data_IF_803741253802
#
_entry.id   IF_803741253802
#
_cell.length_a   1.000
_cell.length_b   1.000
_cell.length_c   1.000
_cell.angle_alpha   90.00
_cell.angle_beta   90.00
_cell.angle_gamma   90.00
#
_symmetry.space_group_name_H-M   'P 1'
#
loop_
_entity.id
_entity.type
_entity.pdbx_description
1 polymer ?
#
# COMPACT_ATOMS: atom_id res chain seq x y z
N UNK A 1 1.76 2.26 13.54
CA UNK A 1 1.13 1.22 12.73
C UNK A 1 -0.58 1.15 13.70
N UNK A 2 -1.44 1.75 13.02
CA UNK A 2 -2.61 2.10 13.06
C UNK A 2 -3.62 1.09 12.75
N UNK A 3 -3.40 -0.19 12.54
CA UNK A 3 -4.20 -1.25 12.08
C UNK A 3 -4.26 -1.90 13.70
N UNK A 4 -5.89 -2.73 14.11
CA UNK A 4 -6.28 -2.87 15.24
C UNK A 4 -5.22 -4.60 15.83
N UNK A 5 -4.37 -4.98 14.95
CA UNK A 5 -3.43 -5.99 15.44
C UNK A 5 -2.64 -5.12 15.29
N UNK A 6 -1.98 -4.22 14.83
CA UNK A 6 -0.90 -3.57 15.58
C UNK A 6 -0.69 -3.10 16.74
N UNK A 7 -1.64 -2.46 16.74
CA UNK A 7 -2.01 -1.73 18.16
C UNK A 7 -1.87 -2.68 19.56
N UNK A 8 -2.39 -3.90 19.04
CA UNK A 8 -3.12 -4.70 20.49
C UNK A 8 -1.57 -5.52 20.21
N UNK A 9 -0.27 -5.88 19.06
CA UNK A 9 0.36 -6.45 19.08
C UNK A 9 1.81 -5.71 20.03
N UNK A 10 1.65 -4.32 19.61
CA UNK A 10 2.99 -3.60 19.97
C UNK A 10 2.60 -2.54 21.12
N UNK A 11 1.57 -2.23 21.27
CA UNK A 11 0.98 -1.28 22.33
C UNK A 11 0.01 -1.71 23.09
N UNK A 12 -0.42 -2.99 23.61
CA UNK A 12 -1.45 -3.84 24.55
C UNK A 12 -2.92 -3.57 24.78
N UNK A 13 -2.92 -2.50 24.21
CA UNK A 13 -4.56 -2.00 23.88
C UNK A 13 -4.88 -0.70 22.86
N UNK A 14 -5.85 -0.73 22.17
CA UNK A 14 -6.36 0.57 21.66
C UNK A 14 -6.64 1.29 22.56
N UNK A 15 -6.56 2.57 22.20
CA UNK A 15 -6.61 3.60 23.23
C UNK A 15 -8.31 3.69 22.87
N UNK A 16 -8.93 3.69 24.40
CA UNK A 16 -10.66 4.59 23.82
C UNK A 16 -10.92 5.22 23.10
N UNK A 17 -10.04 6.41 22.48
CA UNK A 17 -10.10 7.62 21.69
C UNK A 17 -9.67 7.88 20.75
N UNK A 18 -9.10 6.07 20.35
CA UNK A 18 -8.37 6.14 19.02
C UNK A 18 -9.34 5.07 18.38
N UNK A 19 -9.91 5.07 16.90
CA UNK A 19 -10.70 4.14 15.87
C UNK A 19 -9.17 4.08 15.29
N UNK A 20 -9.27 2.45 14.74
CA UNK A 20 -8.18 1.50 13.56
C UNK A 20 -8.71 2.17 12.41
N UNK A 21 -7.10 3.32 11.99
CA UNK A 21 -7.51 3.36 10.49
C UNK A 21 -6.85 2.48 9.79
N UNK A 22 -6.26 1.55 10.25
CA UNK A 22 -5.71 0.65 9.58
C UNK A 22 -6.26 -0.66 9.28
N UNK A 23 -6.12 -1.20 7.68
CA UNK A 23 -6.63 -2.76 7.44
C UNK A 23 -5.41 -3.81 7.57
N UNK A 24 -6.26 -4.95 8.28
CA UNK A 24 -5.23 -6.30 8.27
C UNK A 24 -5.32 -7.24 7.30
N UNK A 25 -4.49 -7.34 6.64
CA UNK A 25 -4.48 -7.98 5.09
C UNK A 25 -3.55 -9.29 5.00
N UNK A 26 -3.56 -10.26 4.65
CA UNK A 26 -2.43 -11.32 4.24
C UNK A 26 -1.86 -11.35 2.72
N UNK A 27 -0.69 -11.21 2.15
CA UNK A 27 -0.22 -11.14 0.98
C UNK A 27 0.48 -12.66 0.68
N UNK A 28 0.32 -13.17 -0.19
CA UNK A 28 1.41 -14.35 -0.69
C UNK A 28 2.70 -13.85 -0.78
N UNK A 29 3.98 -14.74 0.01
CA UNK A 29 5.19 -14.36 -0.61
C UNK A 29 5.63 -13.88 -1.71
N UNK A 30 6.60 -12.98 -2.05
CA UNK A 30 6.97 -12.80 -3.35
C UNK A 30 8.18 -13.49 -3.62
N UNK A 31 8.89 -14.22 -3.07
CA UNK A 31 10.19 -14.79 -2.92
C UNK A 31 11.85 -13.69 -2.64
N UNK A 32 12.48 -13.74 -3.35
CA UNK A 32 13.85 -12.64 -2.72
C UNK A 32 13.51 -11.45 -2.88
N UNK A 33 13.90 -9.81 -1.95
CA UNK A 33 13.84 -9.25 -1.84
C UNK A 33 14.32 -8.64 -3.46
N UNK A 34 15.23 -9.31 -4.21
CA UNK A 34 16.46 -8.55 -5.33
C UNK A 34 15.49 -8.49 -6.14
N UNK A 35 14.42 -9.25 -6.39
CA UNK A 35 13.75 -9.27 -7.81
C UNK A 35 12.51 -8.20 -7.87
N UNK A 36 11.93 -7.89 -6.56
CA UNK A 36 10.94 -7.04 -6.30
C UNK A 36 11.72 -5.54 -6.70
N UNK A 37 12.67 -5.19 -5.74
CA UNK A 37 13.35 -3.60 -6.27
C UNK A 37 14.05 -4.08 -7.68
N UNK A 38 14.54 -5.29 -8.41
CA UNK A 38 14.55 -4.92 -10.14
C UNK A 38 13.56 -4.48 -10.19
N UNK A 39 12.21 -4.80 -10.19
CA UNK A 39 11.06 -4.86 -10.76
C UNK A 39 10.60 -3.56 -11.07
N UNK A 40 10.98 -2.66 -9.05
CA UNK A 40 10.43 -1.34 -9.28
C UNK A 40 11.29 -0.42 -9.74
N UNK A 41 12.52 -0.55 -9.92
CA UNK A 41 13.26 0.16 -10.42
C UNK A 41 13.02 0.27 -12.44
N UNK A 42 12.85 -1.19 -12.86
CA UNK A 42 12.26 -1.56 -14.21
C UNK A 42 11.13 -0.31 -14.50
N UNK A 43 10.22 -0.51 -13.35
CA UNK A 43 8.57 0.52 -13.72
C UNK A 43 9.28 1.55 -13.80
N UNK A 44 10.04 2.24 -12.81
CA UNK A 44 10.20 3.67 -12.85
C UNK A 44 11.46 3.86 -14.13
N UNK A 45 12.26 3.56 -14.50
CA UNK A 45 12.80 3.41 -15.78
C UNK A 45 11.56 4.13 -17.00
N UNK A 46 11.20 3.12 -17.14
CA UNK A 46 9.77 2.69 -17.96
C UNK A 46 9.30 4.28 -17.95
N UNK A 47 8.55 4.44 -16.47
CA UNK A 47 7.83 5.51 -16.85
C UNK A 47 8.52 6.54 -17.26
N UNK A 48 9.90 6.62 -16.53
CA UNK A 48 10.76 7.90 -17.12
C UNK A 48 10.79 7.83 -18.66
N UNK A 49 11.02 6.88 -19.36
CA UNK A 49 10.74 6.52 -20.84
C UNK A 49 9.61 7.36 -21.46
N UNK A 50 8.39 7.09 -21.00
CA UNK A 50 7.11 7.66 -21.21
C UNK A 50 7.04 8.68 -21.09
N UNK A 51 7.37 9.79 -20.07
CA UNK A 51 7.41 11.28 -19.92
C UNK A 51 8.81 11.77 -20.16
N UNK A 52 9.38 10.91 -21.09
CA UNK A 52 10.39 11.51 -22.02
C UNK A 52 11.33 12.10 -21.11
N UNK A 53 12.02 11.82 -19.18
CA UNK A 53 13.02 12.16 -18.41
C UNK A 53 14.09 11.27 -18.48
N UNK A 54 15.19 12.05 -18.53
CA UNK A 54 16.01 11.74 -18.60
C UNK A 54 16.59 11.28 -17.21
N UNK A 55 16.64 11.65 -16.02
CA UNK A 55 16.68 11.73 -15.00
C UNK A 55 15.50 11.88 -14.08
N UNK A 56 15.56 11.61 -13.10
CA UNK A 56 13.90 11.03 -12.16
C UNK A 56 13.84 12.48 -11.36
N UNK A 57 14.56 13.47 -11.44
CA UNK A 57 14.44 14.94 -10.94
C UNK A 57 13.89 15.83 -12.40
N UNK A 58 13.65 15.32 -13.30
CA UNK A 58 12.60 15.97 -14.40
C UNK A 58 11.54 15.66 -14.22
N UNK A 59 11.35 14.16 -13.79
CA UNK A 59 9.86 13.77 -13.63
C UNK A 59 8.85 14.06 -13.17
N UNK A 60 9.33 14.99 -12.04
CA UNK A 60 7.99 15.94 -11.69
C UNK A 60 8.21 17.18 -12.39
N UNK A 61 8.92 17.49 -13.36
CA UNK A 61 8.72 19.04 -14.43
C UNK A 61 7.88 18.18 -15.10
N UNK A 62 7.79 17.29 -15.91
CA UNK A 62 7.52 16.98 -17.19
C UNK A 62 6.39 16.05 -17.26
N UNK A 63 6.03 15.39 -16.03
CA UNK A 63 5.09 14.38 -16.02
C UNK A 63 3.62 15.37 -15.66
N UNK A 64 2.26 14.64 -16.52
CA UNK A 64 1.10 15.37 -17.02
C UNK A 64 0.46 14.38 -16.28
N UNK A 65 -0.42 15.00 -15.08
CA UNK A 65 -1.42 14.17 -14.31
C UNK A 65 -2.66 14.38 -14.76
N UNK A 66 -3.90 13.49 -15.52
CA UNK A 66 -4.76 13.39 -15.76
C UNK A 66 -5.79 12.93 -14.94
N UNK A 67 -6.99 13.30 -14.34
CA UNK A 67 -7.58 13.41 -13.50
C UNK A 67 -8.56 12.37 -13.69
N UNK A 68 -8.77 10.99 -13.01
CA UNK A 68 -9.65 9.59 -13.57
C UNK A 68 -11.13 9.50 -12.21
N UNK A 69 -12.37 9.29 -12.47
CA UNK A 69 -13.10 8.50 -12.09
C UNK A 69 -13.12 8.04 -10.72
N UNK A 70 -12.10 6.78 -11.21
CA UNK A 70 -12.31 6.13 -10.56
C UNK A 70 -11.26 5.96 -9.24
N UNK A 71 -11.34 6.29 -7.96
CA UNK A 71 -10.36 6.97 -7.20
C UNK A 71 -10.13 5.71 -5.74
N UNK A 72 -10.43 4.93 -5.83
CA UNK A 72 -10.68 3.86 -4.80
C UNK A 72 -10.12 2.67 -5.19
N UNK A 73 -8.84 2.05 -4.61
CA UNK A 73 -7.85 0.79 -5.05
C UNK A 73 -8.25 -0.61 -4.51
N UNK A 74 -9.42 -1.23 -5.24
CA UNK A 74 -10.30 -2.22 -4.02
C UNK A 74 -9.08 -3.64 -4.52
N UNK A 75 -7.81 -3.51 -5.11
CA UNK A 75 -6.49 -4.40 -5.44
C UNK A 75 -6.94 -5.24 -3.87
N UNK A 76 -6.67 -4.84 -3.04
CA UNK A 76 -6.47 -5.70 -1.59
C UNK A 76 -7.06 -6.13 -0.60
N UNK A 77 -8.70 -5.94 -1.33
CA UNK A 77 -10.14 -6.38 -0.70
C UNK A 77 -10.09 -8.26 -0.76
N UNK A 78 -9.38 -8.48 -2.13
CA UNK A 78 -9.84 -10.11 -1.94
C UNK A 78 -8.61 -10.70 -0.54
N UNK A 79 -7.65 -9.65 -0.22
CA UNK A 79 -6.58 -10.27 0.75
C UNK A 79 -6.92 -9.84 2.13
N UNK A 80 -7.88 -9.06 2.12
CA UNK A 80 -8.34 -9.02 3.76
C UNK A 80 -8.62 -10.13 4.48
N UNK A 81 -8.15 -9.96 5.91
CA UNK A 81 -8.26 -11.09 7.07
C UNK A 81 -9.97 -10.99 7.37
N UNK A 82 -10.91 -12.34 7.60
CA UNK A 82 -12.03 -11.65 7.88
C UNK A 82 -11.98 -11.60 9.05
N UNK A 83 -12.52 -10.40 9.75
CA UNK A 83 -12.96 -9.82 10.97
C UNK A 83 -13.09 -11.11 11.77
N UNK A 84 -12.88 -12.24 12.60
CA UNK A 84 -13.45 -12.31 13.76
C UNK A 84 -14.58 -11.59 13.68
N UNK A 85 -15.73 -12.03 14.08
CA UNK A 85 -16.83 -11.41 14.52
C UNK A 85 -16.68 -11.29 16.25
N UNK A 86 -16.62 -9.84 16.34
CA UNK A 86 -16.47 -9.92 18.20
C UNK A 86 -17.74 -10.66 18.63
N UNK A 87 -17.53 -11.40 19.36
CA UNK A 87 -18.46 -12.41 20.25
C UNK A 87 -19.47 -11.45 21.28
N UNK A 88 -20.72 -11.48 20.23
CA UNK A 88 -21.67 -10.91 21.11
C UNK A 88 -21.60 -11.24 22.08
N UNK A 89 -21.29 -10.39 23.35
CA UNK A 89 -21.97 -10.53 24.74
C UNK A 89 -23.34 -9.72 24.63
#
# INVERSE_FOLDING_TARGET
>A
MSSDTAMKKHHGSVAEYRASEGKTITIPYRGDVNGTVQDILGGIRSACTYTGSKHLKELAKRATFIRVTQQTNDMYVPFEVPTVPAVSK
#
